data_IF_307295569876
#
_entry.id   IF_307295569876
#
_cell.length_a   1.000
_cell.length_b   1.000
_cell.length_c   1.000
_cell.angle_alpha   90.00
_cell.angle_beta   90.00
_cell.angle_gamma   90.00
#
_symmetry.space_group_name_H-M   'P 1'
#
loop_
_entity.id
_entity.type
_entity.pdbx_description
1 polymer ?
#
# COMPACT_ATOMS: atom_id res chain seq x y z
N UNK A 1 -28.64 -1.03 56.83
CA UNK A 1 -29.29 -1.12 58.18
C UNK A 1 -29.54 -2.57 57.95
N UNK A 2 -29.54 -3.77 58.44
CA UNK A 2 -28.55 -3.65 59.34
C UNK A 2 -27.75 -5.59 58.59
N UNK A 3 -26.45 -5.77 59.18
CA UNK A 3 -25.97 -6.07 60.55
C UNK A 3 -26.14 -7.45 60.91
N UNK A 4 -25.46 -8.54 61.78
CA UNK A 4 -24.23 -8.78 61.01
C UNK A 4 -23.35 -10.24 61.18
N UNK A 5 -22.86 -10.51 60.96
CA UNK A 5 -21.34 -11.63 61.69
C UNK A 5 -21.80 -13.02 62.15
N UNK A 6 -20.77 -13.52 61.61
CA UNK A 6 -20.17 -14.80 62.57
C UNK A 6 -19.38 -15.41 61.46
N UNK A 7 -18.14 -16.04 61.49
CA UNK A 7 -17.13 -16.58 62.02
C UNK A 7 -17.39 -18.06 62.59
N UNK A 8 -17.22 -19.07 62.31
CA UNK A 8 -16.14 -19.64 61.46
C UNK A 8 -15.40 -20.87 62.27
N UNK A 9 -15.49 -22.11 61.24
CA UNK A 9 -14.93 -23.37 61.58
C UNK A 9 -13.97 -24.24 61.02
N UNK A 10 -12.42 -24.82 61.69
CA UNK A 10 -11.29 -24.98 60.75
C UNK A 10 -11.11 -25.94 61.36
N UNK A 11 -10.34 -27.49 60.53
CA UNK A 11 -9.66 -28.45 60.44
C UNK A 11 -10.94 -30.09 60.41
N UNK A 12 -10.39 -30.73 59.83
CA UNK A 12 -9.04 -31.33 59.71
C UNK A 12 -9.41 -32.49 59.13
N UNK A 13 -8.22 -32.85 58.32
CA UNK A 13 -7.32 -34.38 57.53
C UNK A 13 -8.44 -35.34 57.43
N UNK A 14 -8.25 -36.14 56.40
CA UNK A 14 -8.43 -38.09 55.97
C UNK A 14 -7.71 -37.96 55.24
N UNK A 15 -6.35 -38.79 54.97
CA UNK A 15 -5.35 -39.63 54.46
C UNK A 15 -6.12 -40.47 54.15
N UNK A 16 -5.71 -41.23 52.79
CA UNK A 16 -5.67 -43.09 52.27
C UNK A 16 -5.40 -43.15 51.24
N UNK A 17 -4.33 -43.15 51.39
CA UNK A 17 -3.08 -43.56 50.22
C UNK A 17 -3.17 -45.12 49.56
N UNK A 18 -2.34 -45.38 48.11
CA UNK A 18 -2.15 -46.48 47.56
C UNK A 18 -3.22 -47.37 47.11
N UNK A 19 -2.94 -48.07 45.66
CA UNK A 19 -1.22 -48.48 45.44
C UNK A 19 -1.54 -48.75 43.80
N UNK A 20 -0.54 -49.41 43.65
CA UNK A 20 0.10 -49.60 42.21
C UNK A 20 -0.79 -51.21 41.29
N UNK A 21 -1.42 -51.19 40.45
CA UNK A 21 -1.14 -52.58 39.38
C UNK A 21 -0.78 -52.41 38.13
N UNK A 22 0.33 -52.79 37.94
CA UNK A 22 0.99 -53.38 36.72
C UNK A 22 0.87 -54.11 36.45
N UNK A 23 0.68 -54.60 34.65
CA UNK A 23 0.41 -56.14 33.70
C UNK A 23 0.82 -55.53 32.60
N UNK A 24 1.79 -55.37 31.84
CA UNK A 24 2.81 -56.57 31.68
C UNK A 24 1.82 -57.45 30.76
N UNK A 25 1.91 -58.22 29.99
CA UNK A 25 2.78 -58.55 29.26
C UNK A 25 2.51 -59.02 27.66
N UNK A 26 3.54 -58.93 26.73
CA UNK A 26 3.79 -59.69 25.27
C UNK A 26 2.59 -59.68 24.13
N UNK A 27 3.10 -59.93 22.88
CA UNK A 27 3.68 -60.29 22.28
C UNK A 27 3.55 -60.36 21.09
N UNK A 28 4.49 -60.72 19.80
CA UNK A 28 6.34 -60.50 19.36
C UNK A 28 5.97 -60.59 17.93
N UNK A 29 8.02 -60.09 17.27
CA UNK A 29 8.34 -60.59 16.83
C UNK A 29 7.64 -60.45 15.10
N UNK A 30 8.41 -59.76 14.17
CA UNK A 30 9.83 -59.09 13.92
C UNK A 30 10.24 -60.04 13.29
N UNK A 31 11.09 -60.02 11.53
CA UNK A 31 11.70 -60.28 10.80
C UNK A 31 11.76 -60.05 9.41
N UNK A 32 13.02 -58.32 9.08
CA UNK A 32 14.51 -59.09 9.08
C UNK A 32 14.36 -60.10 7.84
N UNK A 33 14.94 -59.98 6.56
CA UNK A 33 16.44 -59.10 6.51
C UNK A 33 16.89 -58.90 4.88
N UNK A 34 17.78 -58.65 3.95
CA UNK A 34 18.09 -58.67 2.76
C UNK A 34 18.07 -57.63 1.80
N UNK A 35 19.29 -56.56 1.48
CA UNK A 35 20.21 -56.55 0.89
C UNK A 35 19.63 -56.94 -0.83
N UNK A 36 19.62 -56.12 -1.60
CA UNK A 36 20.28 -56.43 -2.74
C UNK A 36 21.12 -54.45 -3.61
N UNK A 37 21.98 -54.48 -3.57
CA UNK A 37 22.97 -53.73 -4.48
C UNK A 37 23.34 -54.40 -6.00
N UNK A 38 23.02 -53.54 -6.96
CA UNK A 38 23.38 -53.80 -8.45
C UNK A 38 23.52 -52.36 -9.12
N UNK A 39 24.93 -51.94 -9.09
CA UNK A 39 25.49 -51.10 -10.52
C UNK A 39 26.27 -52.01 -11.74
N UNK A 40 24.93 -52.17 -12.67
CA UNK A 40 25.28 -52.90 -13.91
C UNK A 40 24.39 -52.12 -15.31
N UNK A 41 25.13 -52.28 -16.40
CA UNK A 41 26.31 -52.18 -17.18
C UNK A 41 25.97 -51.58 -18.71
N UNK A 42 27.18 -51.16 -19.42
CA UNK A 42 28.29 -51.47 -19.78
C UNK A 42 28.55 -50.43 -20.39
N UNK A 43 29.80 -49.92 -21.11
CA UNK A 43 30.94 -48.70 -22.46
C UNK A 43 30.70 -49.96 -23.09
N UNK A 44 31.46 -49.86 -24.37
CA UNK A 44 33.03 -48.83 -24.63
C UNK A 44 32.77 -47.74 -25.30
N UNK A 45 34.07 -47.17 -25.25
CA UNK A 45 35.36 -47.44 -25.43
C UNK A 45 35.55 -47.62 -26.93
N UNK A 46 35.89 -46.31 -27.71
CA UNK A 46 37.32 -46.31 -28.52
C UNK A 46 37.26 -44.78 -28.91
N UNK A 47 38.40 -44.37 -28.89
CA UNK A 47 39.88 -43.91 -29.83
C UNK A 47 39.39 -43.33 -30.94
N UNK A 48 40.58 -42.03 -30.84
CA UNK A 48 42.07 -41.48 -30.73
C UNK A 48 42.51 -40.71 -31.52
N UNK A 49 43.63 -39.88 -31.49
CA UNK A 49 44.75 -38.80 -31.58
C UNK A 49 44.45 -37.86 -32.97
N UNK A 50 45.35 -37.21 -32.88
CA UNK A 50 46.48 -36.27 -32.62
C UNK A 50 47.44 -35.22 -33.47
N UNK A 51 47.91 -34.77 -32.72
CA UNK A 51 48.53 -33.35 -33.01
C UNK A 51 48.75 -32.39 -31.83
N UNK A 52 49.63 -31.89 -31.26
CA UNK A 52 50.97 -31.85 -31.67
C UNK A 52 51.74 -30.43 -32.18
N UNK A 53 51.65 -29.38 -31.60
CA UNK A 53 52.76 -28.78 -30.80
C UNK A 53 53.69 -28.57 -32.58
N UNK A 54 54.54 -27.45 -32.14
CA UNK A 54 55.33 -26.26 -31.53
C UNK A 54 55.25 -25.05 -31.78
N UNK A 55 57.00 -24.48 -30.78
CA UNK A 55 56.79 -23.40 -30.12
C UNK A 55 58.13 -22.85 -30.92
N UNK A 56 58.45 -21.08 -29.92
CA UNK A 56 59.88 -20.79 -30.50
C UNK A 56 59.57 -19.73 -31.45
N UNK A 57 60.68 -19.18 -31.63
CA UNK A 57 62.00 -17.99 -30.24
C UNK A 57 61.91 -16.58 -31.01
N UNK A 58 62.62 -15.90 -30.08
CA UNK A 58 63.50 -14.77 -30.21
C UNK A 58 63.87 -13.95 -31.69
N UNK A 59 63.89 -12.39 -31.77
CA UNK A 59 65.29 -12.36 -31.26
C UNK A 59 64.90 -10.76 -31.88
N UNK A 60 65.74 -9.53 -31.29
CA UNK A 60 66.47 -8.78 -30.70
C UNK A 60 67.01 -7.38 -30.91
N UNK A 61 68.24 -7.17 -30.14
CA UNK A 61 68.89 -5.54 -30.56
C UNK A 61 68.02 -4.17 -30.27
N UNK A 62 69.13 -3.18 -30.51
CA UNK A 62 69.80 -2.56 -29.47
C UNK A 62 69.85 -1.18 -29.70
N UNK A 63 70.24 -0.23 -28.98
CA UNK A 63 71.21 1.08 -28.82
C UNK A 63 70.24 2.06 -30.12
N UNK A 64 70.79 3.64 -30.05
CA UNK A 64 71.45 4.28 -29.47
C UNK A 64 71.13 5.64 -29.03
N UNK A 65 71.42 6.44 -28.44
CA UNK A 65 71.71 7.71 -28.95
C UNK A 65 70.81 9.28 -29.09
N UNK A 66 71.18 10.38 -28.32
CA UNK A 66 70.68 11.86 -28.67
C UNK A 66 69.78 12.76 -28.21
N UNK A 67 69.76 13.68 -27.40
CA UNK A 67 69.28 15.10 -26.85
C UNK A 67 70.55 15.70 -27.92
N UNK A 68 70.03 17.42 -27.88
CA UNK A 68 68.90 17.80 -27.69
C UNK A 68 68.24 19.01 -28.69
N UNK A 69 67.07 19.83 -28.01
CA UNK A 69 67.30 21.76 -28.17
C UNK A 69 65.95 21.87 -29.44
N UNK A 70 64.92 22.38 -29.08
CA UNK A 70 64.65 23.85 -29.04
C UNK A 70 63.81 23.92 -30.32
N UNK A 71 62.75 24.64 -29.99
CA UNK A 71 61.92 26.14 -30.49
C UNK A 71 60.46 26.48 -30.15
N UNK A 72 60.46 26.85 -29.46
CA UNK A 72 59.33 27.62 -29.20
C UNK A 72 58.03 27.82 -30.18
N UNK A 73 57.00 27.85 -30.13
CA UNK A 73 55.62 28.52 -30.39
C UNK A 73 54.37 28.17 -30.05
N UNK A 74 53.91 29.18 -29.57
CA UNK A 74 52.32 29.70 -29.57
C UNK A 74 51.35 28.32 -29.19
N UNK A 75 50.72 28.67 -27.65
CA UNK A 75 49.33 28.93 -27.46
C UNK A 75 48.29 28.06 -28.72
N UNK A 76 47.97 27.00 -28.34
CA UNK A 76 46.79 26.45 -28.03
C UNK A 76 46.27 25.41 -27.65
N UNK A 77 46.22 25.67 -26.06
CA UNK A 77 45.55 24.92 -24.81
C UNK A 77 43.88 24.34 -25.12
N UNK A 78 43.80 23.84 -25.92
CA UNK A 78 42.54 22.61 -25.78
C UNK A 78 42.33 21.43 -24.45
N UNK A 79 41.69 21.58 -23.68
CA UNK A 79 41.65 20.34 -22.61
C UNK A 79 41.57 19.40 -23.06
N UNK A 80 41.97 18.56 -22.91
CA UNK A 80 41.85 16.86 -23.12
C UNK A 80 40.31 16.30 -22.77
N UNK A 81 40.17 15.14 -23.49
CA UNK A 81 38.74 14.82 -22.98
C UNK A 81 38.97 14.05 -21.44
N UNK A 82 38.24 14.05 -20.52
CA UNK A 82 38.21 13.29 -19.25
C UNK A 82 37.37 12.38 -19.16
N UNK A 83 37.76 11.15 -18.65
CA UNK A 83 36.55 10.03 -19.15
C UNK A 83 35.24 10.57 -18.83
N UNK A 84 34.50 9.88 -19.18
CA UNK A 84 32.85 10.04 -19.48
C UNK A 84 32.45 10.28 -17.98
N UNK A 85 32.18 11.36 -17.35
CA UNK A 85 31.21 11.74 -16.27
C UNK A 85 29.76 10.99 -16.32
N UNK A 86 28.92 10.17 -15.38
CA UNK A 86 27.94 9.87 -15.23
C UNK A 86 27.01 10.71 -15.68
N UNK A 87 26.18 10.12 -16.96
CA UNK A 87 25.00 10.72 -17.20
C UNK A 87 23.69 10.83 -16.50
N UNK A 88 24.03 11.96 -15.82
CA UNK A 88 22.47 12.35 -14.83
C UNK A 88 21.37 12.20 -15.16
N UNK A 89 20.47 11.02 -15.88
CA UNK A 89 19.42 10.84 -15.96
C UNK A 89 18.42 11.08 -15.52
N UNK A 90 18.69 11.81 -14.63
CA UNK A 90 17.58 12.86 -13.55
C UNK A 90 16.79 13.78 -14.34
N UNK A 91 18.04 14.74 -15.08
CA UNK A 91 17.69 16.57 -15.73
C UNK A 91 16.71 16.56 -16.61
N UNK A 92 17.06 15.49 -17.37
CA UNK A 92 16.23 15.07 -18.57
C UNK A 92 15.03 15.40 -19.24
N UNK A 93 14.21 14.88 -17.36
CA UNK A 93 12.38 14.68 -17.57
C UNK A 93 11.72 15.61 -17.10
N UNK A 94 12.57 16.78 -16.97
CA UNK A 94 11.83 18.00 -16.46
C UNK A 94 10.93 19.11 -17.26
N UNK A 95 10.79 18.83 -18.46
CA UNK A 95 10.66 19.85 -19.22
C UNK A 95 9.61 19.05 -20.42
N UNK A 96 8.32 19.34 -19.70
CA UNK A 96 7.22 18.84 -20.18
C UNK A 96 5.70 18.83 -19.56
N UNK A 97 5.52 19.55 -18.44
CA UNK A 97 4.32 19.59 -17.21
C UNK A 97 3.10 20.53 -17.91
N UNK A 98 2.20 19.71 -18.10
CA UNK A 98 0.62 20.52 -18.48
C UNK A 98 0.06 20.06 -17.24
N UNK A 99 -1.47 21.75 -17.38
CA UNK A 99 -1.35 21.92 -16.31
C UNK A 99 -2.18 21.48 -14.71
N UNK A 100 -3.16 19.88 -14.95
CA UNK A 100 -3.56 19.81 -14.35
C UNK A 100 -3.14 18.24 -13.11
N UNK A 101 -2.13 19.18 -12.05
CA UNK A 101 -2.18 18.20 -11.26
C UNK A 101 -1.81 16.72 -10.93
N UNK A 102 -0.67 16.54 -12.19
CA UNK A 102 0.54 14.99 -11.59
C UNK A 102 0.97 15.21 -9.75
N UNK A 103 0.45 16.15 -9.42
CA UNK A 103 1.28 17.21 -8.16
C UNK A 103 1.36 17.11 -6.77
N UNK A 104 0.06 16.32 -6.73
CA UNK A 104 0.33 16.29 -5.24
C UNK A 104 -0.24 14.33 -4.93
N UNK A 105 0.04 13.40 -5.49
CA UNK A 105 -0.63 12.23 -4.78
C UNK A 105 0.93 10.98 -5.12
N UNK A 106 1.31 11.44 -6.13
CA UNK A 106 2.89 10.64 -6.56
C UNK A 106 3.67 10.70 -5.68
N UNK A 107 4.26 11.96 -4.29
CA UNK A 107 5.31 12.26 -4.15
C UNK A 107 4.97 11.88 -2.22
N UNK A 108 3.99 11.49 -1.72
CA UNK A 108 3.53 10.66 -0.66
C UNK A 108 4.54 9.05 -0.56
N UNK A 109 4.43 8.83 -1.34
CA UNK A 109 5.37 7.46 -1.08
C UNK A 109 7.43 7.91 -0.95
N UNK A 110 7.54 7.29 0.32
CA UNK A 110 8.67 6.91 0.62
C UNK A 110 9.50 6.94 -0.05
N UNK A 111 10.61 7.12 -0.83
CA UNK A 111 11.61 6.66 -1.64
C UNK A 111 12.49 5.95 -1.31
N UNK A 112 11.94 4.97 -0.41
CA UNK A 112 12.73 3.88 0.63
C UNK A 112 13.31 2.72 -0.17
N UNK A 113 14.67 2.94 -0.39
CA UNK A 113 15.90 1.88 -0.47
C UNK A 113 15.49 0.66 0.26
N UNK A 114 14.51 -0.14 -0.07
CA UNK A 114 14.49 -1.27 0.28
C UNK A 114 13.03 -1.88 -0.35
N UNK A 115 12.72 -2.93 -0.14
CA UNK A 115 12.04 -4.51 -0.55
C UNK A 115 10.70 -4.02 0.02
N UNK A 116 10.13 -2.64 -0.30
CA UNK A 116 8.57 -3.06 0.44
C UNK A 116 7.58 -3.98 -0.61
N UNK A 117 7.82 -4.59 -0.19
CA UNK A 117 6.64 -5.51 -0.52
C UNK A 117 5.01 -4.60 -0.16
N UNK A 118 4.18 -4.56 -0.43
CA UNK A 118 3.04 -3.89 -0.14
C UNK A 118 2.34 -5.39 0.68
N UNK A 119 2.03 -5.32 1.85
CA UNK A 119 1.99 -6.51 2.49
C UNK A 119 0.53 -7.37 2.35
N UNK A 120 0.81 -8.55 1.75
CA UNK A 120 0.00 -9.41 1.31
C UNK A 120 -1.47 -8.95 2.36
N UNK A 121 -2.47 -9.08 1.52
CA UNK A 121 -3.82 -8.34 2.21
C UNK A 121 -4.42 -9.42 3.78
N UNK A 122 -3.90 -9.66 4.92
CA UNK A 122 -3.80 -10.46 6.03
C UNK A 122 -5.41 -10.11 6.71
N UNK A 123 -6.23 -11.01 7.02
CA UNK A 123 -7.11 -10.54 8.07
C UNK A 123 -6.60 -11.09 9.94
N UNK A 124 -4.89 -10.76 10.09
CA UNK A 124 -4.60 -10.32 10.89
C UNK A 124 -4.43 -8.84 11.27
N UNK A 125 -4.56 -8.28 12.78
CA UNK A 125 -4.34 -7.17 12.66
C UNK A 125 -4.00 -7.20 14.46
N UNK A 126 -2.78 -6.38 14.53
CA UNK A 126 -2.54 -6.34 16.25
C UNK A 126 -3.52 -5.31 16.72
N UNK A 127 -4.00 -5.35 17.83
CA UNK A 127 -5.18 -4.35 18.50
C UNK A 127 -4.48 -2.66 17.90
N UNK A 128 -3.68 -2.15 18.64
CA UNK A 128 -3.06 -1.11 18.02
C UNK A 128 -3.39 -0.38 16.66
N UNK A 129 -3.40 -1.48 15.86
CA UNK A 129 -2.96 -1.25 14.19
C UNK A 129 -4.62 -1.13 13.91
N UNK A 130 -5.10 -2.16 14.74
CA UNK A 130 -6.78 -2.12 14.17
C UNK A 130 -7.21 -0.77 14.57
N UNK A 131 -7.08 -0.44 16.36
CA UNK A 131 -7.79 1.15 16.48
C UNK A 131 -6.97 2.36 15.05
N UNK A 132 -5.99 2.31 15.27
CA UNK A 132 -5.13 3.38 14.38
C UNK A 132 -6.46 3.10 12.78
N UNK A 133 -6.62 2.00 12.46
CA UNK A 133 -7.14 1.83 10.99
C UNK A 133 -8.66 2.18 11.54
N UNK A 134 -8.81 2.00 12.60
CA UNK A 134 -10.85 2.48 12.80
C UNK A 134 -11.01 4.08 13.05
N UNK A 135 -9.92 4.47 13.55
CA UNK A 135 -9.59 6.16 14.25
C UNK A 135 -9.60 6.79 12.83
N UNK A 136 -8.45 6.50 11.97
CA UNK A 136 -8.30 6.95 10.50
C UNK A 136 -9.81 7.09 9.73
N UNK A 137 -10.38 5.96 9.12
CA UNK A 137 -11.81 5.31 8.68
C UNK A 137 -12.84 6.62 9.34
N UNK A 138 -12.88 6.41 10.75
CA UNK A 138 -14.13 6.99 10.91
C UNK A 138 -13.91 8.90 11.01
N UNK A 139 -12.52 8.76 10.95
CA UNK A 139 -11.72 10.54 10.81
C UNK A 139 -11.78 10.85 9.40
N UNK A 140 -11.66 9.97 8.11
CA UNK A 140 -11.82 10.12 6.87
C UNK A 140 -13.49 10.54 6.61
N UNK A 141 -14.78 9.75 7.30
CA UNK A 141 -15.80 9.41 6.74
C UNK A 141 -16.06 10.66 7.82
N UNK A 142 -16.22 11.30 8.81
CA UNK A 142 -16.05 12.72 9.35
C UNK A 142 -16.08 13.54 7.83
N UNK A 143 -14.51 13.59 7.46
CA UNK A 143 -14.09 14.70 6.41
C UNK A 143 -14.92 14.39 5.19
N UNK A 144 -15.08 13.42 4.87
CA UNK A 144 -16.33 13.35 3.34
C UNK A 144 -17.87 13.82 3.90
N UNK A 145 -18.41 13.26 4.90
CA UNK A 145 -19.59 14.14 5.95
C UNK A 145 -19.57 15.54 6.27
N UNK A 146 -18.82 16.02 6.39
CA UNK A 146 -18.42 17.48 6.69
C UNK A 146 -18.34 17.96 5.28
N UNK A 147 -17.92 17.64 3.74
CA UNK A 147 -17.60 17.93 2.49
C UNK A 147 -19.19 17.99 2.06
N UNK A 148 -20.18 17.09 2.52
CA UNK A 148 -21.46 16.46 1.84
C UNK A 148 -22.61 17.50 2.67
N UNK A 149 -22.27 17.98 3.97
CA UNK A 149 -23.40 18.84 4.57
C UNK A 149 -22.63 20.38 4.44
N UNK A 150 -21.57 20.71 3.59
CA UNK A 150 -21.14 21.39 2.75
C UNK A 150 -22.57 22.07 1.80
N UNK A 151 -22.86 21.11 1.09
CA UNK A 151 -23.70 21.53 0.11
C UNK A 151 -22.74 21.95 -1.34
N UNK A 152 -21.43 22.21 -1.08
CA UNK A 152 -20.93 23.44 -2.10
C UNK A 152 -20.68 22.50 -3.16
N UNK A 153 -20.64 21.16 -3.13
CA UNK A 153 -20.18 19.72 -4.00
C UNK A 153 -19.26 18.98 -3.34
N UNK A 154 -19.25 17.63 -3.81
CA UNK A 154 -18.54 16.45 -2.67
C UNK A 154 -17.51 15.79 -3.68
N UNK A 155 -16.51 14.78 -3.15
CA UNK A 155 -15.58 13.90 -3.82
C UNK A 155 -16.18 13.35 -4.48
N UNK A 156 -15.15 13.17 -6.03
CA UNK A 156 -15.62 12.22 -6.91
C UNK A 156 -16.03 10.88 -7.22
N UNK A 157 -16.30 10.33 -5.67
CA UNK A 157 -16.67 9.17 -5.42
C UNK A 157 -18.20 9.08 -4.23
N UNK A 158 -17.89 10.25 -3.50
CA UNK A 158 -19.06 10.48 -2.86
C UNK A 158 -20.14 10.85 -3.86
N UNK A 159 -19.29 12.15 -5.03
CA UNK A 159 -20.82 12.40 -5.62
C UNK A 159 -21.49 11.48 -6.72
N UNK A 160 -20.86 9.97 -6.82
CA UNK A 160 -21.42 8.93 -7.11
C UNK A 160 -22.34 8.47 -6.63
N UNK A 161 -21.84 8.55 -5.05
CA UNK A 161 -22.99 7.64 -3.81
C UNK A 161 -23.74 8.28 -3.56
N UNK A 162 -23.60 10.09 -3.63
CA UNK A 162 -25.04 10.66 -3.74
C UNK A 162 -25.66 10.49 -4.61
N UNK A 163 -25.13 10.53 -6.14
CA UNK A 163 -26.53 10.61 -6.83
C UNK A 163 -27.00 9.46 -6.81
N UNK A 164 -26.37 8.13 -6.65
CA UNK A 164 -26.85 6.89 -6.30
C UNK A 164 -28.45 6.77 -5.32
N UNK A 165 -27.94 7.53 -4.00
CA UNK A 165 -28.46 7.98 -3.21
C UNK A 165 -29.92 8.25 -3.58
N UNK A 166 -29.74 9.76 -4.34
CA UNK A 166 -30.92 10.45 -5.14
C UNK A 166 -31.98 9.67 -5.78
N UNK A 167 -31.16 9.03 -6.51
CA UNK A 167 -32.16 7.53 -7.37
C UNK A 167 -32.38 5.95 -6.85
N UNK A 168 -32.56 6.19 -5.64
CA UNK A 168 -32.78 5.00 -4.70
C UNK A 168 -33.51 5.23 -2.89
N UNK A 169 -33.79 6.51 -3.09
CA UNK A 169 -33.91 6.92 -1.37
C UNK A 169 -33.05 6.79 -0.34
N UNK A 170 -32.01 5.70 -0.69
CA UNK A 170 -30.94 5.35 0.06
C UNK A 170 -30.00 6.76 0.73
N UNK A 171 -29.74 6.29 1.92
CA UNK A 171 -28.75 7.39 2.93
C UNK A 171 -27.15 7.84 1.52
N UNK A 172 -26.38 8.53 2.00
CA UNK A 172 -24.98 8.74 1.25
C UNK A 172 -24.52 7.57 2.06
N UNK A 173 -24.07 7.24 3.30
CA UNK A 173 -23.39 6.36 3.85
C UNK A 173 -23.57 4.69 3.38
N UNK A 174 -24.71 4.91 2.99
CA UNK A 174 -25.49 2.86 2.93
C UNK A 174 -24.99 3.21 0.93
N UNK A 175 -24.89 4.07 0.12
CA UNK A 175 -24.72 4.17 -1.23
C UNK A 175 -23.28 3.87 -1.34
N UNK A 176 -22.48 4.72 -0.03
CA UNK A 176 -21.21 4.49 -0.34
C UNK A 176 -20.87 3.15 0.08
N UNK A 177 -21.57 2.35 0.78
CA UNK A 177 -20.71 0.93 1.49
C UNK A 177 -21.62 -0.18 0.35
N UNK A 178 -22.84 0.85 -0.53
CA UNK A 178 -23.04 -0.23 -2.07
C UNK A 178 -22.14 -0.10 -2.90
N UNK A 179 -22.07 1.21 -3.04
CA UNK A 179 -20.55 1.68 -4.45
C UNK A 179 -19.01 0.94 -4.24
N UNK A 180 -18.88 0.91 -2.69
CA UNK A 180 -17.60 0.42 -2.46
C UNK A 180 -17.76 -1.41 -2.52
N UNK A 181 -18.56 -2.03 -2.39
CA UNK A 181 -19.03 -3.43 -2.64
C UNK A 181 -18.79 -3.67 -4.19
N UNK A 182 -20.15 -2.76 -4.60
CA UNK A 182 -19.76 -2.47 -6.25
C UNK A 182 -18.21 -3.03 -6.62
N UNK A 183 -16.90 -1.67 -6.26
CA UNK A 183 -16.09 -1.91 -6.65
C UNK A 183 -15.02 -3.05 -6.35
N UNK A 184 -15.67 -3.33 -4.90
CA UNK A 184 -14.77 -4.89 -4.76
C UNK A 184 -15.13 -6.44 -5.85
N UNK A 185 -16.60 -6.00 -6.22
CA UNK A 185 -16.73 -6.84 -7.57
C UNK A 185 -15.97 -7.23 -8.57
N UNK A 186 -15.48 -5.72 -9.03
CA UNK A 186 -14.63 -5.48 -9.67
C UNK A 186 -13.05 -5.39 -9.48
N UNK A 187 -12.83 -6.02 -8.35
CA UNK A 187 -11.41 -6.81 -8.40
C UNK A 187 -11.60 -8.63 -8.50
N UNK A 188 -12.75 -9.02 -8.50
CA UNK A 188 -12.69 -10.38 -9.09
C UNK A 188 -11.78 -11.06 -10.39
N UNK A 189 -11.92 -10.21 -11.46
CA UNK A 189 -11.21 -10.20 -12.56
C UNK A 189 -9.80 -9.74 -12.67
N UNK A 190 -9.10 -8.46 -11.36
CA UNK A 190 -7.85 -8.49 -11.10
C UNK A 190 -7.50 -9.71 -10.15
N UNK A 191 -7.95 -10.17 -9.59
CA UNK A 191 -7.43 -11.23 -8.80
C UNK A 191 -6.89 -11.03 -7.46
N UNK A 192 -7.56 -10.01 -6.92
CA UNK A 192 -7.14 -9.27 -5.77
C UNK A 192 -7.60 -9.90 -4.49
N UNK A 193 -7.11 -9.83 -3.62
CA UNK A 193 -7.73 -10.64 -2.51
C UNK A 193 -8.07 -9.09 -1.35
N UNK A 194 -9.13 -8.85 -1.00
CA UNK A 194 -9.66 -7.77 0.37
C UNK A 194 -8.94 -8.72 1.44
N UNK A 195 -8.66 -8.09 2.52
CA UNK A 195 -8.27 -7.75 3.68
C UNK A 195 -9.23 -7.28 4.91
N UNK A 196 -8.84 -7.17 5.99
CA UNK A 196 -9.79 -6.80 6.98
C UNK A 196 -9.52 -4.98 6.91
N UNK A 197 -8.29 -4.52 6.56
CA UNK A 197 -8.59 -2.67 6.40
C UNK A 197 -9.45 -2.58 4.93
N UNK A 198 -9.65 -3.42 3.79
CA UNK A 198 -10.72 -3.69 3.09
C UNK A 198 -11.86 -3.53 3.30
N UNK A 199 -12.33 -4.29 4.67
CA UNK A 199 -13.75 -4.97 5.04
C UNK A 199 -14.32 -3.70 5.96
N UNK A 200 -13.00 -3.49 6.59
CA UNK A 200 -13.23 -2.09 7.87
C UNK A 200 -13.34 -0.81 6.81
N UNK A 201 -12.76 -0.42 5.74
CA UNK A 201 -13.00 1.04 4.95
C UNK A 201 -13.80 1.14 4.40
N UNK A 202 -14.87 -0.47 3.77
CA UNK A 202 -15.99 -0.44 3.15
C UNK A 202 -16.81 0.21 3.96
N UNK A 203 -17.10 -0.62 5.18
CA UNK A 203 -18.45 -0.48 6.58
C UNK A 203 -18.37 1.38 7.23
N UNK A 204 -17.37 1.56 7.99
CA UNK A 204 -16.87 2.49 8.60
C UNK A 204 -16.82 3.84 7.99
N UNK A 205 -16.66 3.86 7.12
CA UNK A 205 -16.55 5.34 5.97
C UNK A 205 -17.91 5.54 5.68
N UNK A 206 -18.91 4.91 5.27
CA UNK A 206 -20.10 5.24 5.01
C UNK A 206 -20.81 5.40 6.47
N UNK A 207 -20.79 4.43 7.65
CA UNK A 207 -21.30 4.96 8.57
C UNK A 207 -20.77 6.26 9.43
N UNK A 208 -19.58 6.66 9.39
CA UNK A 208 -19.06 7.73 9.86
C UNK A 208 -19.90 9.32 8.92
N UNK A 209 -20.03 8.89 7.47
CA UNK A 209 -20.29 9.79 6.31
C UNK A 209 -22.34 10.38 7.35
N UNK A 210 -22.63 9.49 7.46
CA UNK A 210 -24.55 9.23 7.81
C UNK A 210 -24.29 9.71 9.31
N UNK A 211 -23.25 9.51 10.44
CA UNK A 211 -23.34 9.93 11.66
C UNK A 211 -23.01 11.40 11.46
N UNK A 212 -22.21 11.81 10.54
CA UNK A 212 -21.50 13.09 10.22
C UNK A 212 -22.92 14.28 9.73
N UNK A 213 -23.33 13.39 8.67
CA UNK A 213 -24.86 13.78 8.96
C UNK A 213 -25.69 14.71 9.34
N UNK A 214 -26.21 13.10 10.35
CA UNK A 214 -27.04 13.67 11.06
C UNK A 214 -27.25 14.56 12.39
N UNK A 215 -25.65 14.72 12.38
CA UNK A 215 -24.86 15.65 13.65
C UNK A 215 -24.85 17.31 13.27
N UNK A 216 -24.43 16.73 12.02
CA UNK A 216 -23.93 18.63 11.51
C UNK A 216 -25.74 19.08 10.77
N UNK A 217 -26.39 18.36 10.44
CA UNK A 217 -27.52 18.36 9.80
C UNK A 217 -27.50 19.82 7.89
N UNK A 218 -28.16 20.77 8.18
CA UNK A 218 -27.92 21.59 7.33
C UNK A 218 -27.67 22.88 7.49
N UNK A 219 -26.33 23.38 7.39
CA UNK A 219 -25.42 24.63 7.93
C UNK A 219 -26.04 25.45 7.03
N UNK A 220 -26.45 27.33 7.67
CA UNK A 220 -26.99 28.36 6.93
C UNK A 220 -25.64 28.98 6.99
N UNK A 221 -25.43 29.85 5.37
CA UNK A 221 -24.34 30.90 5.36
C UNK A 221 -23.49 30.46 4.94
N UNK A 222 -23.20 31.17 3.68
CA UNK A 222 -21.86 30.53 2.58
C UNK A 222 -20.17 30.25 3.51
N UNK A 223 -19.85 31.27 4.65
CA UNK A 223 -18.51 31.02 5.50
C UNK A 223 -18.68 30.13 6.36
N UNK A 224 -19.77 29.56 6.93
CA UNK A 224 -19.58 27.73 7.42
C UNK A 224 -19.44 27.12 6.38
N UNK A 225 -20.44 26.83 5.42
CA UNK A 225 -20.61 25.90 4.06
C UNK A 225 -19.01 25.52 3.75
N UNK A 226 -18.37 26.69 3.36
CA UNK A 226 -16.93 26.94 3.14
C UNK A 226 -16.21 26.36 4.23
N UNK A 227 -15.83 26.82 5.86
CA UNK A 227 -15.56 26.53 6.72
C UNK A 227 -15.15 24.39 6.83
N UNK A 228 -16.70 24.28 6.55
CA UNK A 228 -17.31 22.54 6.86
C UNK A 228 -16.37 21.92 5.25
N UNK A 229 -16.46 22.63 4.05
CA UNK A 229 -15.87 22.07 2.73
C UNK A 229 -14.48 22.13 3.51
N UNK A 230 -13.54 23.08 3.48
CA UNK A 230 -11.95 23.07 3.31
C UNK A 230 -11.84 22.46 5.14
N UNK A 231 -12.59 22.61 6.13
CA UNK A 231 -12.26 21.93 6.93
C UNK A 231 -12.26 19.82 7.05
N UNK A 232 -13.36 19.69 5.97
CA UNK A 232 -13.62 18.21 5.83
C UNK A 232 -12.47 18.01 4.89
N UNK A 233 -12.25 18.32 4.03
CA UNK A 233 -10.89 18.16 2.69
C UNK A 233 -9.63 18.16 4.04
N UNK A 234 -9.13 18.97 4.85
CA UNK A 234 -8.39 18.71 5.93
C UNK A 234 -8.18 17.39 6.36
N UNK A 235 -9.64 17.20 7.26
CA UNK A 235 -10.33 16.07 8.22
C UNK A 235 -9.80 14.62 7.15
N UNK A 236 -10.32 14.30 5.87
CA UNK A 236 -9.85 13.25 5.10
C UNK A 236 -8.27 13.05 4.72
N UNK A 237 -7.88 14.74 4.61
CA UNK A 237 -6.35 13.99 4.41
C UNK A 237 -5.73 13.70 6.06
N UNK A 238 -6.35 13.74 7.19
CA UNK A 238 -5.80 13.29 8.40
C UNK A 238 -6.24 11.79 8.48
N UNK A 239 -7.63 11.65 8.10
CA UNK A 239 -7.93 10.46 8.22
C UNK A 239 -7.27 9.52 7.22
N UNK A 240 -6.74 10.02 5.99
CA UNK A 240 -6.26 9.16 5.20
C UNK A 240 -4.63 8.95 5.82
N UNK A 241 -4.21 9.59 6.13
CA UNK A 241 -3.02 9.69 6.93
C UNK A 241 -3.13 8.42 7.80
N UNK A 242 -3.96 8.15 8.92
CA UNK A 242 -4.10 7.38 9.87
C UNK A 242 -4.59 6.48 9.20
N UNK A 243 -5.41 5.83 8.38
CA UNK A 243 -6.03 4.93 7.60
C UNK A 243 -4.67 3.93 6.73
N UNK A 244 -3.85 4.85 5.86
CA UNK A 244 -2.98 4.26 5.07
C UNK A 244 -1.73 3.50 6.02
N UNK A 245 -1.64 4.28 7.23
CA UNK A 245 -0.21 3.85 7.82
C UNK A 245 -0.63 2.93 8.77
N UNK A 246 -1.65 2.17 8.73
CA UNK A 246 -1.98 1.28 9.24
C UNK A 246 -1.66 0.06 8.89
N UNK A 247 -1.84 -0.12 7.33
CA UNK A 247 -1.28 -0.87 6.61
C UNK A 247 -1.89 -2.19 6.83
N UNK A 248 -2.85 -2.30 6.50
CA UNK A 248 -4.13 -4.10 7.04
C UNK A 248 -4.56 -3.93 5.95
N UNK A 249 -4.50 -2.90 4.52
CA UNK A 249 -4.81 -3.70 3.48
C UNK A 249 -5.55 -2.36 3.05
N UNK A 250 -5.50 -2.37 1.56
CA UNK A 250 -6.09 -1.15 0.27
C UNK A 250 -7.95 -1.15 1.24
N UNK A 251 -8.06 0.43 0.64
CA UNK A 251 -9.57 0.30 0.34
C UNK A 251 -10.10 0.12 -1.02
N UNK A 252 -11.38 -0.56 -1.14
CA UNK A 252 -12.08 -0.59 -2.81
C UNK A 252 -11.24 0.33 -3.83
N UNK A 253 -11.36 1.89 -3.68
CA UNK A 253 -10.93 2.47 -4.45
C UNK A 253 -9.31 2.23 -4.71
N UNK A 254 -8.13 2.08 -3.59
CA UNK A 254 -7.16 2.13 -3.60
C UNK A 254 -6.68 0.83 -4.52
N UNK A 255 -7.37 -0.30 -4.38
CA UNK A 255 -6.89 -1.69 -4.54
C UNK A 255 -7.10 -1.64 -6.18
N UNK A 256 -8.38 -1.01 -6.36
CA UNK A 256 -9.23 -0.82 -7.53
C UNK A 256 -8.30 -0.12 -8.83
N UNK A 257 -7.26 0.87 -8.27
CA UNK A 257 -6.27 1.37 -9.11
C UNK A 257 -5.19 0.46 -9.27
N UNK A 258 -4.47 -0.03 -8.05
CA UNK A 258 -3.35 -0.53 -7.95
C UNK A 258 -3.71 -2.10 -8.65
N UNK A 259 -5.10 -2.65 -8.84
CA UNK A 259 -4.87 -3.94 -9.08
C UNK A 259 -4.82 -3.47 -10.83
N UNK A 260 -5.88 -2.42 -11.52
CA UNK A 260 -5.81 -2.04 -12.99
C UNK A 260 -4.22 -1.49 -13.30
N UNK A 261 -3.57 -0.71 -12.65
CA UNK A 261 -1.67 -1.20 -13.22
C UNK A 261 -1.11 -2.11 -12.95
N UNK A 262 -1.47 -3.18 -11.85
CA UNK A 262 -0.67 -4.57 -12.15
C UNK A 262 -1.22 -5.39 -13.55
N UNK A 263 -2.73 -5.23 -13.94
CA UNK A 263 -3.12 -5.64 -14.94
C UNK A 263 -2.72 -5.33 -16.40
N UNK A 264 -2.48 -3.83 -16.55
CA UNK A 264 -2.47 -2.72 -17.84
C UNK A 264 -0.86 -2.44 -17.78
N UNK A 265 -0.21 -2.29 -16.39
CA UNK A 265 0.74 -1.26 -17.00
C UNK A 265 0.59 0.13 -16.79
N UNK A 266 -0.29 0.59 -17.16
CA UNK A 266 -0.57 1.73 -17.31
C UNK A 266 0.01 2.81 -15.89
N UNK A 267 0.41 4.29 -16.07
CA UNK A 267 0.60 4.62 -14.90
C UNK A 267 -0.49 5.03 -13.92
N UNK A 268 -0.11 5.34 -12.60
CA UNK A 268 -0.93 4.73 -11.29
C UNK A 268 -2.25 6.20 -12.05
N UNK A 269 -1.46 7.80 -11.74
CA UNK A 269 -1.85 9.04 -12.43
C UNK A 269 -3.05 8.79 -13.46
N UNK A 270 -2.73 8.06 -14.60
CA UNK A 270 -4.06 8.29 -15.31
C UNK A 270 -4.96 7.20 -15.30
N UNK A 271 -4.67 5.90 -14.17
CA UNK A 271 -5.64 5.30 -14.30
C UNK A 271 -6.42 5.91 -12.90
N UNK A 272 -5.89 6.57 -12.21
CA UNK A 272 -6.60 7.37 -10.97
C UNK A 272 -7.53 8.69 -11.53
N UNK A 273 -7.10 9.45 -12.39
CA UNK A 273 -7.15 10.61 -13.34
C UNK A 273 -9.05 9.62 -14.11
N UNK A 274 -8.60 8.83 -14.95
CA UNK A 274 -9.63 8.21 -15.81
C UNK A 274 -11.34 7.78 -14.97
N UNK A 275 -10.63 7.21 -13.66
CA UNK A 275 -11.78 6.56 -12.78
C UNK A 275 -12.42 7.24 -11.97
N UNK A 276 -11.60 8.23 -11.64
CA UNK A 276 -12.11 9.79 -11.15
C UNK A 276 -13.23 10.70 -11.33
N UNK A 277 -13.02 10.59 -13.22
CA UNK A 277 -13.74 11.33 -14.10
C UNK A 277 -14.96 10.58 -14.58
N UNK A 278 -14.64 9.59 -14.36
CA UNK A 278 -15.58 8.49 -14.99
C UNK A 278 -16.48 8.66 -13.93
N UNK A 279 -16.21 8.03 -12.35
CA UNK A 279 -17.59 8.34 -11.12
C UNK A 279 -18.11 9.17 -10.76
N UNK A 280 -16.93 10.47 -11.40
CA UNK A 280 -17.51 12.02 -11.61
C UNK A 280 -18.66 12.38 -12.24
N UNK A 281 -18.53 12.06 -13.47
CA UNK A 281 -19.47 12.23 -14.64
C UNK A 281 -20.48 11.32 -14.23
N UNK A 282 -20.87 9.81 -14.02
CA UNK A 282 -21.85 8.73 -13.55
C UNK A 282 -22.57 9.73 -12.22
N UNK A 283 -21.77 10.16 -11.42
CA UNK A 283 -22.93 10.05 -10.45
C UNK A 283 -23.41 11.80 -10.69
N UNK A 284 -22.64 12.94 -11.16
CA UNK A 284 -23.41 14.11 -11.68
C UNK A 284 -24.44 13.65 -12.20
N UNK A 285 -24.34 12.61 -13.66
CA UNK A 285 -25.57 12.08 -14.34
C UNK A 285 -26.97 11.57 -13.54
N UNK A 286 -26.78 11.18 -11.99
CA UNK A 286 -27.43 10.21 -11.53
C UNK A 286 -28.06 11.10 -10.41
N UNK A 287 -27.27 12.60 -10.33
CA UNK A 287 -28.05 13.84 -9.27
C UNK A 287 -26.59 13.96 -8.40
N UNK A 288 -25.82 13.70 -8.17
CA UNK A 288 -25.26 13.88 -7.40
C UNK A 288 -24.15 15.48 -7.43
N UNK A 289 -24.12 16.16 -6.26
CA UNK A 289 -23.85 17.49 -6.29
C UNK A 289 -22.10 17.65 -6.62
N UNK A 290 -22.09 18.23 -8.22
CA UNK A 290 -20.74 18.94 -8.11
C UNK A 290 -20.57 20.06 -8.20
N UNK A 291 -19.92 20.76 -7.68
CA UNK A 291 -19.44 22.21 -7.27
C UNK A 291 -18.33 22.73 -7.14
N UNK A 292 -17.85 24.26 -6.21
CA UNK A 292 -16.87 24.68 -5.77
C UNK A 292 -15.80 23.56 -4.73
N UNK A 293 -16.71 23.18 -3.77
CA UNK A 293 -16.19 21.89 -2.99
C UNK A 293 -15.27 20.46 -4.20
N UNK A 294 -16.29 20.49 -5.09
CA UNK A 294 -15.44 19.29 -5.43
C UNK A 294 -14.37 19.58 -6.27
N UNK A 295 -14.51 20.81 -6.96
CA UNK A 295 -13.03 21.72 -7.81
C UNK A 295 -11.89 21.70 -6.65
N UNK A 296 -12.03 22.49 -5.35
CA UNK A 296 -11.18 22.47 -3.81
C UNK A 296 -11.05 20.95 -3.54
N UNK A 297 -12.04 19.91 -3.64
CA UNK A 297 -11.50 18.95 -3.19
C UNK A 297 -10.33 18.34 -4.10
N UNK A 298 -10.64 18.27 -5.13
CA UNK A 298 -9.56 17.66 -6.22
C UNK A 298 -8.41 18.30 -6.24
N UNK A 299 -7.94 19.64 -5.87
CA UNK A 299 -6.86 20.40 -5.69
C UNK A 299 -5.75 20.01 -4.55
N UNK A 300 -6.92 20.33 -3.10
CA UNK A 300 -6.51 20.21 -2.07
C UNK A 300 -6.59 18.91 -1.34
N UNK A 301 -6.93 17.68 -1.91
CA UNK A 301 -6.92 16.30 -1.12
C UNK A 301 -5.52 15.95 -1.14
N UNK A 302 -4.44 16.02 -2.54
CA UNK A 302 -3.70 15.43 -2.36
C UNK A 302 -2.71 16.28 -1.59
N UNK A 303 -2.23 17.57 -1.07
CA UNK A 303 -1.64 18.35 0.05
C UNK A 303 -1.96 17.89 1.35
N UNK A 304 -3.21 17.89 1.77
CA UNK A 304 -3.75 17.51 2.49
C UNK A 304 -3.60 15.85 3.12
N UNK A 305 -3.38 14.80 2.45
CA UNK A 305 -3.31 13.49 2.46
C UNK A 305 -1.60 13.40 3.32
N UNK A 306 -0.99 14.08 1.90
CA UNK A 306 0.70 14.01 2.24
C UNK A 306 0.90 15.20 3.41
N UNK A 307 0.33 15.86 3.87
CA UNK A 307 0.09 16.80 5.42
C UNK A 307 -0.21 15.58 6.46
N UNK A 308 -1.14 15.22 6.25
CA UNK A 308 -1.47 14.21 7.02
C UNK A 308 -0.81 12.48 6.91
N UNK A 309 -0.23 11.84 6.22
CA UNK A 309 1.01 10.93 6.56
C UNK A 309 2.27 11.57 7.13
N UNK A 310 2.72 12.82 6.27
CA UNK A 310 4.04 13.54 7.29
C UNK A 310 3.41 13.92 9.11
N UNK A 311 2.43 14.27 9.52
CA UNK A 311 1.86 14.67 10.85
C UNK A 311 1.94 12.95 11.31
N UNK A 312 1.28 11.96 10.80
CA UNK A 312 0.81 10.99 11.82
C UNK A 312 1.84 9.39 11.23
N UNK A 313 2.76 9.84 10.38
CA UNK A 313 3.38 8.81 9.71
C UNK A 313 4.32 7.83 11.12
N UNK A 314 5.22 9.11 11.82
CA UNK A 314 6.19 8.91 13.24
C UNK A 314 5.60 8.55 14.39
N UNK A 315 4.27 8.07 14.44
CA UNK A 315 3.70 8.03 15.43
C UNK A 315 2.51 6.18 15.17
N UNK A 316 2.66 5.93 13.55
CA UNK A 316 2.06 4.63 13.52
C UNK A 316 2.67 3.32 13.98
N UNK A 317 2.22 2.32 14.89
CA UNK A 317 2.28 1.05 15.32
C UNK A 317 2.89 0.13 14.51
N UNK A 318 4.33 -0.37 14.82
CA UNK A 318 5.25 -0.83 14.17
C UNK A 318 4.02 -2.06 14.45
N UNK A 319 5.11 -3.06 12.29
CA UNK A 319 4.29 -3.84 11.55
C UNK A 319 4.22 -5.40 12.34
#
# INVERSE_FOLDING_TARGET
MDAASTRGGRREAGDGGGRRGRLRRSGRSATATSRATDPSRRRPLRSSRSGRWPTENATGAELSDARPAERDRSTDRRPARGPASSVDYGRAMAARVTPIEAVAVADATPSATGSHEVGAAGWRASPPRLLWLLVGLWLFGIGEGLVVASSLGNSPWTVLAQGVGEQTGLSVGITTILVSVVVLLLWLPLRQRPGLGTACNVVVVGLAIDATLDLIGHPDGTLLRSALALGGIAVVGLGSGLYLSAALGPGPRDGLMTGLHRRTGRPLALLRAGIEIAVLVIGALLGGTVGVATAAFALLIGPAVHAGLRLIGPWAPRR
#
